data_IF_614921532235
#
_entry.id   IF_614921532235
#
_cell.length_a   1.000
_cell.length_b   1.000
_cell.length_c   1.000
_cell.angle_alpha   90.00
_cell.angle_beta   90.00
_cell.angle_gamma   90.00
#
_symmetry.space_group_name_H-M   'P 1'
#
loop_
_entity.id
_entity.type
_entity.pdbx_description
1 polymer ?
#
# COMPACT_ATOMS: atom_id res chain seq x y z
N UNK A 1 18.02 -1.46 -24.94
CA UNK A 1 17.80 -0.89 -23.84
C UNK A 1 19.02 -0.35 -23.53
N UNK A 2 19.15 1.00 -23.27
CA UNK A 2 20.30 1.96 -23.08
C UNK A 2 21.04 1.64 -21.90
N UNK A 3 22.61 2.17 -21.71
CA UNK A 3 23.32 1.90 -20.26
C UNK A 3 22.36 2.70 -19.33
N UNK A 4 21.87 3.72 -19.53
CA UNK A 4 20.80 5.06 -18.40
C UNK A 4 20.17 3.97 -18.02
N UNK A 5 18.94 3.15 -18.33
CA UNK A 5 18.38 2.80 -17.99
C UNK A 5 18.44 1.03 -17.35
N UNK A 6 20.19 0.42 -17.87
CA UNK A 6 20.71 -0.58 -16.92
C UNK A 6 21.10 0.08 -15.60
N UNK A 7 21.62 1.35 -15.61
CA UNK A 7 21.83 1.86 -14.40
C UNK A 7 20.82 2.28 -13.59
N UNK A 8 19.17 2.35 -14.02
CA UNK A 8 18.63 3.17 -13.03
C UNK A 8 17.83 1.92 -12.84
N UNK A 9 17.62 0.74 -13.42
CA UNK A 9 17.60 -0.43 -12.79
C UNK A 9 17.87 -1.19 -11.41
N UNK A 10 19.63 -0.93 -11.53
CA UNK A 10 20.02 -1.31 -10.53
C UNK A 10 19.68 -0.13 -9.56
N UNK A 11 19.88 0.79 -9.27
CA UNK A 11 19.33 1.69 -8.49
C UNK A 11 18.28 1.17 -7.44
N UNK A 12 17.20 0.93 -8.58
CA UNK A 12 15.81 0.79 -7.59
C UNK A 12 15.48 -0.80 -7.42
N UNK A 13 16.68 -1.41 -7.78
CA UNK A 13 16.93 -3.28 -6.88
C UNK A 13 17.53 -2.55 -5.38
N UNK A 14 18.35 -2.07 -5.57
CA UNK A 14 19.36 -1.50 -4.54
C UNK A 14 18.39 -0.55 -3.62
N UNK A 15 17.86 0.19 -3.50
CA UNK A 15 16.71 0.70 -3.36
C UNK A 15 15.78 -0.03 -2.42
N UNK A 16 15.33 -0.68 -3.27
CA UNK A 16 14.04 -1.76 -2.84
C UNK A 16 14.47 -2.74 -1.52
N UNK A 17 15.75 -3.20 -1.89
CA UNK A 17 16.55 -4.20 -1.20
C UNK A 17 17.18 -3.66 0.23
N UNK A 18 17.87 -2.95 0.04
CA UNK A 18 18.93 -2.10 0.61
C UNK A 18 18.51 -0.88 1.87
N UNK A 19 17.93 -0.03 0.77
CA UNK A 19 17.27 1.08 1.00
C UNK A 19 16.12 1.96 1.30
N UNK A 20 14.74 0.89 1.90
CA UNK A 20 13.32 0.55 1.91
C UNK A 20 12.97 2.18 2.93
N UNK A 21 13.68 2.18 3.58
CA UNK A 21 13.46 2.88 4.86
C UNK A 21 13.65 4.68 4.13
N UNK A 22 13.83 4.80 3.02
CA UNK A 22 13.86 6.11 2.25
C UNK A 22 12.52 6.35 1.60
N UNK A 23 11.72 5.42 1.43
CA UNK A 23 10.53 5.64 1.08
C UNK A 23 9.29 5.39 2.17
N UNK A 24 8.56 6.34 2.08
CA UNK A 24 7.57 6.93 2.89
C UNK A 24 6.18 6.71 2.19
N UNK A 25 5.01 5.72 2.47
CA UNK A 25 3.85 6.03 2.10
C UNK A 25 3.49 6.72 2.76
N UNK A 26 2.73 8.30 2.20
CA UNK A 26 2.14 8.97 2.43
C UNK A 26 0.62 8.93 2.90
N UNK A 27 0.41 8.82 1.41
CA UNK A 27 -1.10 8.19 0.97
C UNK A 27 -1.21 7.56 -0.23
N UNK A 28 -2.33 6.97 -0.24
CA UNK A 28 -2.69 5.43 -0.92
C UNK A 28 -4.53 5.37 -1.10
N UNK A 29 -4.58 5.03 -2.37
CA UNK A 29 -6.17 4.47 -2.93
C UNK A 29 -6.29 3.42 -3.40
N UNK A 30 -6.85 2.47 -2.85
CA UNK A 30 -6.94 0.70 -3.53
C UNK A 30 -8.61 0.35 -3.60
N UNK A 31 -8.52 -0.02 -4.39
CA UNK A 31 -9.90 -0.24 -4.78
C UNK A 31 -9.85 -2.31 -4.61
N UNK A 32 -10.78 -2.64 -3.96
CA UNK A 32 -11.13 -3.69 -3.58
C UNK A 32 -12.50 -4.51 -4.36
N UNK A 33 -12.05 -5.65 -5.08
CA UNK A 33 -13.04 -6.27 -5.50
C UNK A 33 -13.81 -7.06 -4.24
N UNK A 34 -15.07 -6.83 -4.04
CA UNK A 34 -15.93 -7.43 -3.27
C UNK A 34 -16.94 -8.25 -3.78
N UNK A 35 -17.24 -9.49 -2.99
CA UNK A 35 -18.08 -10.39 -3.91
C UNK A 35 -19.54 -9.74 -4.49
N UNK A 36 -19.86 -8.48 -3.99
CA UNK A 36 -21.08 -8.00 -4.34
C UNK A 36 -21.23 -6.27 -4.48
N UNK A 37 -19.90 -5.82 -4.50
CA UNK A 37 -19.92 -4.50 -4.73
C UNK A 37 -18.05 -4.11 -4.53
N UNK A 38 -17.90 -3.26 -5.29
CA UNK A 38 -16.33 -2.50 -5.25
C UNK A 38 -15.77 -1.56 -3.92
N UNK A 39 -14.96 -1.75 -2.91
CA UNK A 39 -14.90 -0.76 -1.95
C UNK A 39 -13.30 -0.08 -2.03
N UNK A 40 -13.46 1.17 -1.94
CA UNK A 40 -12.52 1.90 -1.52
C UNK A 40 -11.96 1.90 -0.12
N UNK A 41 -10.69 1.70 0.06
CA UNK A 41 -9.81 1.76 1.00
C UNK A 41 -8.94 2.79 0.69
N UNK A 42 -8.60 4.16 1.55
CA UNK A 42 -7.77 4.86 1.68
C UNK A 42 -6.93 5.13 3.03
N UNK A 43 -5.47 5.45 2.70
CA UNK A 43 -4.59 5.40 3.69
C UNK A 43 -3.79 6.83 3.72
N UNK A 44 -4.56 7.27 4.58
CA UNK A 44 -3.50 9.31 4.88
C UNK A 44 -3.42 9.15 6.30
N UNK A 45 -1.93 9.71 6.31
CA UNK A 45 -1.60 10.39 7.93
C UNK A 45 -1.63 8.82 8.76
N UNK A 46 -1.25 7.60 8.00
CA UNK A 46 -0.81 6.87 8.68
C UNK A 46 -2.40 6.13 9.03
N UNK A 47 -3.39 6.59 8.71
CA UNK A 47 -4.68 6.16 9.21
C UNK A 47 -5.52 5.61 7.92
N UNK A 48 -6.07 4.41 7.97
CA UNK A 48 -7.03 3.74 6.78
C UNK A 48 -8.44 3.70 7.27
N UNK A 49 -9.15 4.05 6.31
CA UNK A 49 -10.50 4.21 5.70
C UNK A 49 -10.82 3.22 4.96
N UNK A 50 -12.48 2.94 5.14
CA UNK A 50 -12.92 1.84 3.95
C UNK A 50 -14.41 2.25 4.05
N UNK A 51 -14.85 1.86 3.03
CA UNK A 51 -16.36 2.37 2.33
C UNK A 51 -17.16 1.55 2.93
N UNK A 52 -16.61 -0.07 3.52
CA UNK A 52 -17.70 -0.85 3.97
C UNK A 52 -18.59 -0.68 5.08
N UNK A 53 -19.72 -1.25 5.27
CA UNK A 53 -20.63 -1.09 5.96
C UNK A 53 -20.30 -1.35 7.34
N UNK A 54 -19.10 -2.71 7.51
CA UNK A 54 -18.65 -2.75 8.47
C UNK A 54 -17.97 -1.89 9.00
N UNK A 55 -16.53 -1.55 8.84
CA UNK A 55 -15.79 -0.15 8.96
C UNK A 55 -16.78 0.45 9.62
N UNK A 56 -17.33 1.13 9.27
CA UNK A 56 -18.67 2.49 9.33
C UNK A 56 -19.22 2.57 10.40
N UNK A 57 -18.54 1.14 10.71
CA UNK A 57 -19.63 0.75 12.76
C UNK A 57 -18.45 0.22 13.47
N UNK A 58 -17.26 -0.34 12.82
CA UNK A 58 -16.18 -0.73 14.15
C UNK A 58 -15.06 -0.21 13.78
N UNK A 59 -14.96 0.62 12.93
CA UNK A 59 -13.60 1.47 12.49
C UNK A 59 -12.58 0.19 11.77
N UNK A 60 -12.62 -0.80 11.86
CA UNK A 60 -11.96 -1.47 10.97
C UNK A 60 -12.68 -3.10 10.35
N UNK A 61 -12.02 -3.19 9.26
CA UNK A 61 -12.97 -4.43 8.74
C UNK A 61 -11.63 -5.00 7.57
N UNK A 62 -11.96 -6.23 7.22
CA UNK A 62 -11.76 -7.22 6.50
C UNK A 62 -10.78 -6.81 5.34
N UNK A 63 -11.37 -5.30 4.60
CA UNK A 63 -10.60 -5.00 3.99
C UNK A 63 -9.07 -3.84 4.11
N UNK A 64 -9.47 -3.54 5.65
CA UNK A 64 -7.76 -2.40 5.87
C UNK A 64 -7.18 -3.24 6.69
N UNK A 65 -7.66 -4.40 7.20
CA UNK A 65 -6.68 -5.61 7.55
C UNK A 65 -6.34 -6.28 6.66
N UNK A 66 -6.45 -6.63 5.40
CA UNK A 66 -6.17 -7.29 4.22
C UNK A 66 -4.75 -6.02 3.81
N UNK A 67 -5.33 -4.83 3.66
CA UNK A 67 -3.73 -3.91 3.37
C UNK A 67 -2.89 -3.55 4.62
N UNK A 68 -3.21 -3.70 5.76
CA UNK A 68 -2.42 -3.88 6.60
C UNK A 68 -1.30 -4.53 6.53
N UNK A 69 -1.55 -5.94 6.09
CA UNK A 69 -0.95 -7.18 5.87
C UNK A 69 -0.06 -6.78 4.57
N UNK A 70 -0.65 -6.79 3.38
CA UNK A 70 0.20 -5.86 2.55
C UNK A 70 1.21 -5.58 2.65
N UNK A 71 1.02 -4.21 3.12
CA UNK A 71 1.81 -3.01 3.60
C UNK A 71 2.89 -3.24 4.51
N UNK A 72 2.87 -4.21 5.34
CA UNK A 72 3.95 -4.70 6.25
C UNK A 72 5.09 -5.45 5.38
N UNK A 73 4.55 -6.03 3.82
CA UNK A 73 5.71 -6.21 3.33
C UNK A 73 6.43 -5.23 2.57
N UNK A 74 5.86 -4.20 2.50
CA UNK A 74 6.03 -3.20 1.69
C UNK A 74 7.24 -1.84 2.64
N UNK A 75 6.57 -1.41 3.56
CA UNK A 75 7.10 -0.55 4.47
C UNK A 75 8.48 -1.42 5.19
N UNK A 76 9.56 -1.11 5.91
CA UNK A 76 10.46 -0.93 6.27
C UNK A 76 9.97 -0.92 7.84
N UNK A 77 10.04 -1.91 8.96
CA UNK A 77 9.69 -1.93 10.07
C UNK A 77 10.40 -0.91 11.12
#
# INVERSE_FOLDING_TARGET
MDSGMIGKIQKAKRYAEQERERFHIESLVVSVDGTNNKHTVTFVDGKLNCTCDFYQSREYCSHTMAIEEIMKGMEPL
#
